data_IF_919069213835
#
_entry.id   IF_919069213835
#
_cell.length_a   1.000
_cell.length_b   1.000
_cell.length_c   1.000
_cell.angle_alpha   90.00
_cell.angle_beta   90.00
_cell.angle_gamma   90.00
#
_symmetry.space_group_name_H-M   'P 1'
#
loop_
_entity.id
_entity.type
_entity.pdbx_description
1 polymer ?
#
# COMPACT_ATOMS: atom_id res chain seq x y z
N UNK A 1 -6.16 59.49 24.61
CA UNK A 1 -5.96 59.26 23.13
C UNK A 1 -6.77 57.90 22.48
N UNK A 2 -7.57 58.25 22.04
CA UNK A 2 -8.34 57.72 20.89
C UNK A 2 -7.48 56.57 20.05
N UNK A 3 -8.56 55.48 20.25
CA UNK A 3 -8.60 54.72 18.73
C UNK A 3 -7.47 53.77 18.00
N UNK A 4 -8.15 52.11 17.30
CA UNK A 4 -9.27 51.85 16.82
C UNK A 4 -8.61 49.98 17.23
N UNK A 5 -9.55 49.46 17.98
CA UNK A 5 -10.11 48.08 18.51
C UNK A 5 -10.68 47.93 16.87
N UNK A 6 -10.10 47.77 15.69
CA UNK A 6 -10.49 47.18 14.70
C UNK A 6 -10.77 45.62 14.80
N UNK A 7 -12.06 45.18 15.45
CA UNK A 7 -12.87 43.85 15.65
C UNK A 7 -13.04 43.33 14.03
N UNK A 8 -11.55 42.13 13.47
CA UNK A 8 -11.59 41.76 12.19
C UNK A 8 -12.49 40.46 12.32
N UNK A 9 -13.22 40.34 11.92
CA UNK A 9 -14.70 39.25 11.83
C UNK A 9 -13.68 38.22 11.86
N UNK A 10 -14.46 37.28 12.53
CA UNK A 10 -14.06 35.76 12.42
C UNK A 10 -14.95 35.18 10.96
N UNK A 11 -13.63 35.48 10.25
CA UNK A 11 -13.87 34.03 9.08
C UNK A 11 -13.45 32.78 9.65
N UNK A 12 -14.44 32.23 9.97
CA UNK A 12 -14.62 30.56 10.73
C UNK A 12 -14.51 30.03 8.99
N UNK A 13 -12.86 29.89 8.62
CA UNK A 13 -13.10 28.73 7.24
C UNK A 13 -13.75 28.15 8.16
N UNK A 14 -14.52 27.18 7.07
CA UNK A 14 -15.09 26.16 7.23
C UNK A 14 -14.50 25.35 7.13
N UNK A 15 -14.14 23.91 8.00
CA UNK A 15 -13.88 23.06 7.20
C UNK A 15 -14.27 22.54 5.95
N UNK A 16 -13.33 22.82 5.07
CA UNK A 16 -13.84 22.38 3.42
C UNK A 16 -14.38 21.00 3.66
N UNK A 17 -15.33 20.71 2.48
CA UNK A 17 -16.09 19.59 2.22
C UNK A 17 -15.30 18.39 2.69
N UNK A 18 -15.91 17.62 3.28
CA UNK A 18 -15.82 16.24 2.92
C UNK A 18 -16.43 15.48 2.18
N UNK A 19 -15.96 15.74 0.66
CA UNK A 19 -15.92 14.69 -0.16
C UNK A 19 -15.82 13.67 0.24
N UNK A 20 -16.47 12.59 0.95
CA UNK A 20 -17.02 11.14 0.95
C UNK A 20 -15.38 10.66 1.50
N UNK A 21 -15.69 10.03 2.31
CA UNK A 21 -14.53 9.32 3.41
C UNK A 21 -13.92 8.41 1.81
N UNK A 22 -12.86 8.35 1.55
CA UNK A 22 -12.00 6.92 0.50
C UNK A 22 -12.54 5.85 1.00
N UNK A 23 -13.24 4.97 0.27
CA UNK A 23 -13.44 3.72 0.29
C UNK A 23 -12.82 2.74 -0.61
N UNK A 24 -12.90 1.05 -0.51
CA UNK A 24 -12.02 0.18 -1.53
C UNK A 24 -13.60 0.19 -2.32
N UNK A 25 -14.46 0.52 -1.93
CA UNK A 25 -15.89 0.37 -3.23
C UNK A 25 -15.83 1.61 -4.31
N UNK A 26 -14.77 2.40 -4.23
CA UNK A 26 -14.35 3.74 -5.29
C UNK A 26 -12.99 2.76 -5.92
N UNK A 27 -12.72 1.73 -5.58
CA UNK A 27 -11.73 1.14 -6.42
C UNK A 27 -12.07 -0.24 -7.68
N UNK A 28 -11.47 -0.11 -8.59
CA UNK A 28 -11.55 -1.59 -9.03
C UNK A 28 -11.22 -2.92 -8.03
N UNK A 29 -12.43 -3.69 -8.32
CA UNK A 29 -11.97 -4.71 -7.73
C UNK A 29 -11.41 -6.20 -8.63
N UNK A 30 -10.83 -6.48 -8.05
CA UNK A 30 -9.18 -7.55 -8.20
C UNK A 30 -9.76 -9.20 -8.41
N UNK A 31 -9.52 -9.45 -7.60
CA UNK A 31 -9.86 -11.22 -7.46
C UNK A 31 -9.93 -11.01 -5.74
N UNK A 32 -10.19 -12.41 -5.05
CA UNK A 32 -10.06 -12.76 -3.44
C UNK A 32 -9.07 -13.88 -3.36
N UNK A 33 -8.10 -13.65 -2.77
CA UNK A 33 -7.17 -14.76 -2.46
C UNK A 33 -7.13 -14.55 -1.31
N UNK A 34 -6.77 -16.53 -0.56
CA UNK A 34 -7.41 -17.03 0.76
C UNK A 34 -8.62 -16.24 2.00
N UNK A 35 -9.44 -15.83 0.84
CA UNK A 35 -10.83 -14.79 1.53
C UNK A 35 -10.05 -13.11 1.62
N UNK A 36 -9.56 -12.90 1.07
CA UNK A 36 -9.09 -11.37 1.43
C UNK A 36 -9.06 -10.38 -0.04
N UNK A 37 -10.05 -9.15 -0.22
CA UNK A 37 -10.38 -8.77 -1.26
C UNK A 37 -9.18 -8.14 -2.05
N UNK A 38 -8.78 -7.59 -2.78
CA UNK A 38 -8.11 -7.12 -3.83
C UNK A 38 -8.45 -5.93 -4.45
N UNK A 39 -7.89 -4.69 -4.16
CA UNK A 39 -8.75 -3.62 -5.15
C UNK A 39 -7.48 -3.18 -5.80
N UNK A 40 -7.56 -1.87 -6.90
CA UNK A 40 -6.34 -1.43 -7.35
C UNK A 40 -6.53 -1.52 -8.85
N UNK A 41 -4.95 -1.26 -9.70
CA UNK A 41 -5.46 -1.34 -10.98
C UNK A 41 -4.16 -3.26 -11.10
N UNK A 42 -4.89 -4.06 -11.80
CA UNK A 42 -3.53 -4.89 -12.15
C UNK A 42 -2.68 -4.48 -13.15
N UNK A 43 -1.65 -5.52 -12.74
CA UNK A 43 -0.24 -4.98 -13.19
C UNK A 43 0.61 -5.83 -14.79
N UNK A 44 -0.23 -5.00 -15.57
CA UNK A 44 0.12 -4.96 -16.68
C UNK A 44 1.26 -4.10 -17.21
N UNK A 45 1.99 -3.36 -16.22
CA UNK A 45 3.01 -2.89 -15.90
C UNK A 45 3.23 -2.78 -14.36
N UNK A 46 4.54 -3.41 -13.86
CA UNK A 46 4.64 -3.52 -12.91
C UNK A 46 4.98 -2.00 -12.35
N UNK A 47 6.05 -1.30 -12.65
CA UNK A 47 5.72 0.27 -12.65
C UNK A 47 4.49 1.14 -11.99
N UNK A 48 3.27 0.32 -12.42
CA UNK A 48 2.41 1.35 -12.58
C UNK A 48 0.76 0.80 -11.41
N UNK A 49 1.77 -0.70 -11.23
CA UNK A 49 0.64 -1.58 -10.24
C UNK A 49 0.64 -1.35 -8.90
N UNK A 50 -0.93 -0.03 -8.62
CA UNK A 50 -1.37 -0.29 -7.12
C UNK A 50 -2.38 -1.17 -6.92
N UNK A 51 -1.92 -1.79 -5.60
CA UNK A 51 -2.49 -3.13 -5.52
C UNK A 51 -2.90 -3.02 -3.58
N UNK A 52 -4.03 -2.68 -3.50
CA UNK A 52 -3.99 -2.93 -2.33
C UNK A 52 -5.13 -4.73 -1.54
N UNK A 53 -4.97 -4.71 -0.52
CA UNK A 53 -5.50 -6.34 -0.02
C UNK A 53 -6.11 -5.49 1.43
N UNK A 54 -7.29 -5.81 1.43
CA UNK A 54 -8.13 -5.66 1.96
C UNK A 54 -8.32 -6.60 3.23
N UNK A 55 -7.71 -6.47 4.44
CA UNK A 55 -7.62 -7.21 5.74
C UNK A 55 -8.57 -6.57 6.65
N UNK A 56 -9.00 -5.43 6.70
CA UNK A 56 -9.43 -4.36 7.30
C UNK A 56 -10.46 -5.01 8.53
N UNK A 57 -11.76 -6.04 8.22
CA UNK A 57 -12.68 -6.41 8.88
C UNK A 57 -12.21 -7.52 9.86
N UNK A 58 -10.96 -8.22 9.41
CA UNK A 58 -10.28 -9.86 10.10
C UNK A 58 -9.51 -9.49 10.75
N UNK A 59 -8.52 -8.54 10.13
CA UNK A 59 -7.24 -7.79 10.82
C UNK A 59 -7.37 -6.39 11.70
N UNK A 60 -8.11 -6.15 10.74
CA UNK A 60 -7.35 -4.59 11.32
C UNK A 60 -6.53 -4.19 10.56
N UNK A 61 -5.72 -4.91 9.84
CA UNK A 61 -4.83 -4.36 8.55
C UNK A 61 -4.90 -4.10 7.29
N UNK A 62 -4.35 -3.17 6.22
CA UNK A 62 -4.46 -3.08 4.81
C UNK A 62 -3.01 -3.52 4.67
N UNK A 63 -2.59 -4.01 3.66
CA UNK A 63 -1.22 -4.01 2.88
C UNK A 63 -1.44 -3.56 1.53
N UNK A 64 -0.69 -2.88 0.96
CA UNK A 64 -0.37 -1.93 -0.38
C UNK A 64 0.68 -2.17 -0.79
N UNK A 65 0.66 -2.51 -2.37
CA UNK A 65 1.99 -2.78 -2.99
C UNK A 65 2.18 -1.92 -4.08
N UNK A 66 3.13 -0.96 -3.92
CA UNK A 66 3.77 -0.36 -5.14
C UNK A 66 4.96 -0.95 -5.11
N UNK A 67 4.98 -1.09 -6.37
CA UNK A 67 6.41 -2.26 -6.94
C UNK A 67 7.43 -1.80 -7.16
N UNK A 68 7.62 -0.44 -7.30
CA UNK A 68 9.02 -0.01 -8.17
C UNK A 68 9.08 1.08 -6.98
N UNK A 69 8.19 2.15 -6.68
CA UNK A 69 8.79 3.94 -6.25
C UNK A 69 9.19 3.54 -4.87
N UNK A 70 8.50 2.65 -4.15
CA UNK A 70 8.63 3.09 -2.74
C UNK A 70 9.85 1.87 -2.28
N UNK A 71 10.07 0.87 -2.91
CA UNK A 71 11.19 0.35 -2.13
C UNK A 71 12.20 0.07 -3.48
N UNK A 72 13.21 1.22 -4.00
CA UNK A 72 13.90 1.60 -5.02
C UNK A 72 14.22 0.64 -6.08
N UNK A 73 13.35 0.34 -6.40
CA UNK A 73 13.10 -1.01 -7.54
C UNK A 73 13.02 -2.44 -7.13
N UNK A 74 13.31 -2.37 -5.56
CA UNK A 74 12.76 -4.12 -5.17
C UNK A 74 10.98 -4.03 -5.10
N UNK A 75 10.91 -5.62 -5.26
CA UNK A 75 9.82 -6.06 -4.87
C UNK A 75 9.33 -5.85 -3.38
N UNK A 76 7.86 -5.44 -3.14
CA UNK A 76 7.87 -5.12 -1.65
C UNK A 76 6.03 -4.53 -1.62
N UNK A 77 6.09 -4.61 0.33
CA UNK A 77 4.61 -4.52 0.09
C UNK A 77 5.01 -3.33 1.67
N UNK A 78 4.08 -2.87 1.87
CA UNK A 78 3.50 -1.97 3.04
C UNK A 78 1.80 -2.35 4.08
N UNK A 79 2.29 -2.66 5.12
CA UNK A 79 1.50 -2.76 6.05
C UNK A 79 1.03 -2.00 6.57
N UNK A 80 -0.57 -1.31 6.97
CA UNK A 80 -0.75 -0.42 7.65
C UNK A 80 -2.03 -0.77 8.74
N UNK A 81 -1.74 -0.35 9.48
CA UNK A 81 -3.51 -0.72 10.47
C UNK A 81 -4.14 0.02 10.12
N UNK A 82 -5.69 -0.57 9.69
CA UNK A 82 -6.57 0.02 9.41
C UNK A 82 -7.95 -0.73 9.16
N UNK A 83 -8.68 -0.64 9.59
CA UNK A 83 -10.24 -1.33 9.70
C UNK A 83 -10.78 -0.80 7.87
N UNK A 84 -10.24 0.57 7.33
CA UNK A 84 -11.00 1.04 5.87
C UNK A 84 -10.12 1.74 5.26
N UNK A 85 -9.90 1.80 3.65
CA UNK A 85 -9.11 2.78 3.16
C UNK A 85 -9.14 3.74 3.93
N UNK A 86 -9.95 4.67 4.06
CA UNK A 86 -9.76 6.28 5.02
C UNK A 86 -8.67 6.09 6.11
N UNK A 87 -8.97 5.03 7.08
CA UNK A 87 -7.83 4.53 8.51
C UNK A 87 -6.60 4.49 7.39
N UNK A 88 -6.55 3.48 6.47
CA UNK A 88 -5.13 3.17 6.26
C UNK A 88 -4.54 4.22 5.75
N UNK A 89 -5.06 5.45 5.00
CA UNK A 89 -4.48 6.58 4.35
C UNK A 89 -3.83 7.49 5.89
N UNK A 90 -5.00 7.28 6.63
CA UNK A 90 -4.63 8.21 7.47
C UNK A 90 -3.11 7.53 8.32
N UNK A 91 -2.55 6.29 8.63
CA UNK A 91 -2.26 5.56 9.16
C UNK A 91 -0.66 5.85 8.68
N UNK A 92 -0.42 5.91 7.38
CA UNK A 92 0.18 5.62 5.89
C UNK A 92 1.99 6.14 6.64
N UNK A 93 2.02 7.27 7.57
CA UNK A 93 3.48 7.45 7.96
C UNK A 93 3.73 7.24 8.95
N UNK A 94 2.92 6.33 9.94
CA UNK A 94 3.92 6.86 11.60
C UNK A 94 3.76 5.01 11.63
N UNK A 95 2.73 4.15 11.49
CA UNK A 95 2.13 3.01 11.72
C UNK A 95 2.66 1.89 10.77
N UNK A 96 3.65 2.52 9.83
CA UNK A 96 3.61 1.04 7.90
C UNK A 96 4.64 0.85 8.52
N UNK A 97 4.82 -0.80 8.59
CA UNK A 97 5.51 -1.66 7.72
C UNK A 97 6.05 -2.05 6.55
N UNK A 98 7.07 -1.66 5.92
CA UNK A 98 7.49 -2.08 4.94
C UNK A 98 7.89 -3.35 5.02
N UNK A 99 8.10 -4.22 3.97
CA UNK A 99 8.56 -5.56 3.53
C UNK A 99 9.27 -5.37 2.08
N UNK A 100 10.16 -5.95 2.17
CA UNK A 100 11.44 -6.33 0.69
C UNK A 100 10.80 -7.74 0.57
N UNK A 101 10.37 -8.20 -0.75
CA UNK A 101 10.16 -9.23 -0.98
C UNK A 101 11.35 -10.14 -1.89
N UNK A 102 11.21 -11.54 -1.54
CA UNK A 102 12.81 -12.18 -2.15
C UNK A 102 11.97 -13.48 -2.64
N UNK A 103 11.28 -13.09 -4.41
CA UNK A 103 10.03 -14.27 -4.85
C UNK A 103 11.04 -15.47 -5.06
N UNK A 104 12.05 -15.34 -5.54
CA UNK A 104 13.37 -16.77 -5.95
C UNK A 104 13.10 -17.49 -4.56
N UNK A 105 13.53 -17.18 -3.54
CA UNK A 105 13.69 -17.70 -2.06
C UNK A 105 12.36 -17.90 -1.42
N UNK A 106 11.32 -17.58 -1.75
CA UNK A 106 10.11 -17.29 -0.70
C UNK A 106 9.87 -16.61 0.61
N UNK A 107 10.93 -15.58 0.78
CA UNK A 107 11.02 -15.27 1.79
C UNK A 107 10.56 -13.15 1.99
N UNK A 108 10.38 -12.93 3.10
CA UNK A 108 10.16 -11.69 3.13
C UNK A 108 11.56 -11.01 4.09
N UNK A 109 11.81 -9.31 4.21
CA UNK A 109 12.21 -9.07 5.04
C UNK A 109 11.59 -7.82 5.67
N UNK A 110 11.51 -7.36 6.87
CA UNK A 110 11.11 -6.28 7.22
C UNK A 110 12.07 -5.48 6.85
N UNK A 111 11.59 -4.17 6.55
CA UNK A 111 12.61 -2.98 5.64
C UNK A 111 12.53 -1.67 6.33
N UNK A 112 13.52 -0.37 6.22
CA UNK A 112 13.02 0.20 6.51
C UNK A 112 13.84 1.54 5.44
N UNK A 113 12.89 1.95 4.65
CA UNK A 113 13.53 2.56 3.64
C UNK A 113 14.05 3.89 3.89
N UNK A 114 13.86 4.75 5.03
CA UNK A 114 14.61 5.70 5.27
C UNK A 114 16.08 5.46 5.78
N UNK A 115 16.54 4.26 7.02
CA UNK A 115 17.62 3.79 7.21
C UNK A 115 18.43 2.73 6.06
N UNK A 116 17.92 2.47 5.34
CA UNK A 116 18.27 1.74 4.01
C UNK A 116 18.81 0.19 4.97
N UNK A 117 18.18 0.01 6.02
CA UNK A 117 17.82 -1.15 6.16
C UNK A 117 17.53 -2.35 6.13
N UNK A 118 17.73 -3.71 6.08
CA UNK A 118 16.87 -4.94 6.37
C UNK A 118 17.11 -5.64 7.62
N UNK A 119 15.87 -6.08 7.77
CA UNK A 119 15.59 -6.96 9.02
C UNK A 119 16.28 -8.30 8.53
N UNK A 120 16.32 -9.60 9.36
CA UNK A 120 16.43 -10.85 9.12
C UNK A 120 15.28 -11.26 8.50
N UNK A 121 15.26 -12.58 6.94
CA UNK A 121 14.44 -13.48 6.46
C UNK A 121 13.53 -14.21 7.14
N UNK A 122 12.06 -13.58 6.77
CA UNK A 122 11.11 -14.73 7.20
C UNK A 122 10.40 -15.65 6.09
N UNK A 123 10.73 -16.78 6.29
CA UNK A 123 10.18 -17.68 5.42
C UNK A 123 8.12 -17.56 4.79
N UNK A 124 7.68 -17.45 3.48
CA UNK A 124 6.62 -17.15 3.25
C UNK A 124 5.43 -18.01 4.34
N UNK A 125 6.07 -19.09 4.23
CA UNK A 125 5.14 -20.15 5.10
C UNK A 125 4.72 -19.77 6.83
N UNK A 126 5.65 -19.16 6.92
CA UNK A 126 5.76 -18.52 8.85
C UNK A 126 4.52 -16.71 8.36
N UNK A 127 4.42 -16.41 7.52
CA UNK A 127 3.70 -15.77 7.22
C UNK A 127 2.08 -16.01 7.11
N UNK A 128 1.60 -14.91 7.80
CA UNK A 128 -0.12 -15.00 8.24
C UNK A 128 -0.81 -13.85 7.65
N UNK A 129 -2.33 -14.12 7.19
CA UNK A 129 -3.18 -13.45 7.00
C UNK A 129 -2.51 -12.14 5.85
N UNK A 130 -2.84 -11.29 6.02
CA UNK A 130 -2.61 -10.02 4.67
C UNK A 130 -1.29 -9.95 4.70
N UNK A 131 -0.34 -10.24 5.25
CA UNK A 131 1.14 -10.35 5.00
C UNK A 131 1.70 -11.75 3.80
N UNK A 132 1.01 -12.51 4.28
CA UNK A 132 1.28 -13.51 3.76
C UNK A 132 0.68 -13.94 2.04
N UNK A 133 -0.62 -13.15 2.14
CA UNK A 133 -1.14 -13.08 0.61
C UNK A 133 -0.66 -11.33 -0.17
N UNK A 134 0.08 -10.68 0.43
CA UNK A 134 0.72 -9.85 0.08
C UNK A 134 2.00 -10.10 -0.82
N UNK A 135 2.73 -10.73 0.30
CA UNK A 135 3.97 -11.60 -0.32
C UNK A 135 4.11 -12.49 -1.08
N UNK A 136 2.89 -13.66 -1.81
CA UNK A 136 2.38 -13.96 -3.11
C UNK A 136 1.91 -12.36 -4.24
N UNK A 137 1.40 -11.76 -3.82
CA UNK A 137 0.78 -11.11 -4.84
C UNK A 137 2.12 -10.36 -4.92
N UNK A 138 2.79 -9.57 -4.18
CA UNK A 138 4.08 -9.39 -5.34
C UNK A 138 4.80 -9.98 -6.16
N UNK A 139 5.09 -11.13 -5.73
CA UNK A 139 5.77 -12.04 -6.84
C UNK A 139 5.12 -12.39 -8.30
N UNK A 140 3.41 -12.49 -7.96
CA UNK A 140 2.98 -12.50 -9.43
C UNK A 140 3.07 -11.06 -10.21
N UNK A 141 2.82 -10.17 -9.60
CA UNK A 141 3.16 -9.06 -10.28
C UNK A 141 4.45 -8.88 -10.43
N UNK A 142 5.82 -9.14 -10.25
CA UNK A 142 7.13 -9.17 -10.56
C UNK A 142 7.29 -10.28 -11.90
N UNK A 143 6.32 -11.22 -11.90
CA UNK A 143 6.41 -12.36 -13.03
C UNK A 143 5.77 -11.80 -14.15
N UNK A 144 4.63 -11.16 -14.07
CA UNK A 144 3.74 -10.55 -15.15
C UNK A 144 4.67 -9.35 -15.65
N UNK A 145 5.15 -8.58 -14.74
CA UNK A 145 6.11 -7.29 -15.46
C UNK A 145 7.30 -8.07 -16.20
N UNK A 146 7.71 -9.02 -16.00
CA UNK A 146 8.93 -9.41 -16.42
C UNK A 146 9.03 -10.11 -17.58
N UNK A 147 7.60 -10.76 -17.81
CA UNK A 147 7.03 -10.97 -19.03
C UNK A 147 6.59 -10.42 -19.97
N UNK A 148 5.66 -9.07 -19.97
CA UNK A 148 5.53 -8.16 -20.25
C UNK A 148 6.92 -6.95 -20.50
N UNK A 149 7.89 -6.76 -19.95
CA UNK A 149 9.46 -6.56 -20.84
C UNK A 149 9.78 -7.38 -21.85
N UNK A 150 10.07 -8.59 -21.47
CA UNK A 150 10.21 -9.50 -22.60
C UNK A 150 9.48 -9.97 -23.90
N UNK A 151 8.00 -9.17 -24.02
CA UNK A 151 7.68 -8.95 -25.39
C UNK A 151 7.60 -7.88 -25.93
N UNK A 152 7.86 -6.97 -24.97
CA UNK A 152 8.57 -5.20 -25.26
C UNK A 152 9.70 -5.45 -25.89
N UNK A 153 10.87 -6.26 -25.33
CA UNK A 153 12.03 -6.19 -26.02
C UNK A 153 12.57 -6.91 -26.76
N UNK A 154 11.62 -7.94 -27.12
CA UNK A 154 11.61 -8.77 -28.48
C UNK A 154 11.35 -8.89 -29.58
N UNK A 155 10.48 -7.61 -30.02
CA UNK A 155 9.81 -6.83 -31.10
C UNK A 155 11.13 -6.30 -31.95
#
# INVERSE_FOLDING_TARGET
MKKNLLLLALAVLAPAAFAKDPSFADLQSLESIDGYSLYGTPAEDADQAYIFIDGGAREGKIASIHVVSVFRGAPGFAVVPGKTLAEYLRNGDRSTKFYTVQCANKTVREANPQANTQGTPVPFNRLRGVSKVAANVVCNVEASGKAASQRRNGN
#
